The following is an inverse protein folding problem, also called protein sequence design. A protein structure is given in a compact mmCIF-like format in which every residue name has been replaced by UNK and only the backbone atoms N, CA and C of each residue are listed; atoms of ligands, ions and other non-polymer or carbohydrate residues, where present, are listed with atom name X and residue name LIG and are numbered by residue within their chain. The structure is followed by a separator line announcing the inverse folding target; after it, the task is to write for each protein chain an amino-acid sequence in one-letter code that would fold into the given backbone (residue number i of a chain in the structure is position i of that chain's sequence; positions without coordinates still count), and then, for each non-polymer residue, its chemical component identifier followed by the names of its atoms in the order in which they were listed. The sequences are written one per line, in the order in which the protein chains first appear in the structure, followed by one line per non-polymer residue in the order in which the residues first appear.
data_IF_498042839028
#
_entry.id   IF_498042839028
#
_cell.length_a   1.000
_cell.length_b   1.000
_cell.length_c   1.000
_cell.angle_alpha   90.00
_cell.angle_beta   90.00
_cell.angle_gamma   90.00
#
_symmetry.space_group_name_H-M   'P 1'
#
loop_
_entity.id
_entity.type
_entity.pdbx_description
1 polymer ?
#
# COMPACT_ATOMS: atom_id res chain seq x y z
N UNK A 1 -17.26 1.30 3.97
CA UNK A 1 -17.25 1.98 2.42
C UNK A 1 -16.01 2.06 1.82
N UNK A 2 -16.52 1.78 0.62
CA UNK A 2 -15.56 1.59 -0.54
C UNK A 2 -14.06 2.65 -0.58
N UNK A 3 -13.33 2.48 -0.75
CA UNK A 3 -11.77 3.84 -0.93
C UNK A 3 -12.22 4.05 -2.40
N UNK A 4 -12.34 5.45 -2.83
CA UNK A 4 -12.19 5.62 -4.28
C UNK A 4 -11.16 6.43 -4.49
N UNK A 5 -10.48 6.40 -5.54
CA UNK A 5 -9.59 7.45 -6.08
C UNK A 5 -10.23 8.76 -6.03
N UNK A 6 -9.57 9.94 -6.04
CA UNK A 6 -10.05 11.32 -6.05
C UNK A 6 -9.68 11.97 -7.45
N UNK A 7 -10.44 13.09 -7.60
CA UNK A 7 -9.87 13.38 -9.14
C UNK A 7 -9.08 13.62 -9.14
N UNK A 8 -8.18 14.03 -8.31
CA UNK A 8 -6.88 14.84 -8.46
C UNK A 8 -5.68 13.36 -8.21
N UNK A 9 -5.86 12.26 -7.65
CA UNK A 9 -5.41 10.88 -7.62
C UNK A 9 -5.42 10.21 -8.92
N UNK A 10 -6.05 10.52 -9.55
CA UNK A 10 -6.80 9.95 -11.10
C UNK A 10 -5.63 11.03 -12.16
N UNK A 11 -5.80 12.07 -11.75
CA UNK A 11 -5.00 13.09 -13.02
C UNK A 11 -3.74 12.78 -12.49
N UNK A 12 -2.95 12.36 -11.55
CA UNK A 12 -2.06 12.29 -11.59
C UNK A 12 -1.57 10.73 -11.88
N UNK A 13 -1.99 9.97 -11.95
CA UNK A 13 -2.09 8.51 -12.09
C UNK A 13 -1.93 8.71 -13.77
N UNK A 14 -2.84 9.58 -14.48
CA UNK A 14 -2.97 9.97 -15.70
C UNK A 14 -1.82 10.46 -16.70
N UNK A 15 -0.85 10.77 -16.05
CA UNK A 15 0.32 11.66 -16.16
C UNK A 15 1.30 11.41 -16.03
N UNK A 16 1.65 10.07 -14.93
CA UNK A 16 2.50 9.26 -15.07
C UNK A 16 2.06 7.99 -15.99
N UNK A 17 1.30 7.76 -16.34
CA UNK A 17 0.72 6.42 -17.20
C UNK A 17 1.32 6.93 -18.57
N UNK A 18 0.86 8.35 -18.77
CA UNK A 18 0.75 8.90 -20.79
C UNK A 18 2.69 8.97 -20.79
N UNK A 19 3.59 9.14 -19.05
CA UNK A 19 4.76 9.58 -19.39
C UNK A 19 5.71 8.42 -19.54
N UNK A 20 5.27 7.26 -18.84
CA UNK A 20 5.80 5.60 -19.11
C UNK A 20 4.80 5.06 -20.24
N UNK A 21 4.27 5.17 -21.09
CA UNK A 21 3.44 4.56 -21.67
C UNK A 21 4.29 4.30 -23.15
N UNK A 22 3.98 3.30 -24.15
CA UNK A 22 4.83 3.03 -25.18
C UNK A 22 3.87 3.92 -26.31
N UNK A 23 5.42 4.11 -27.09
CA UNK A 23 4.89 5.31 -28.25
C UNK A 23 4.60 4.06 -28.97
N UNK A 24 3.94 2.81 -29.21
CA UNK A 24 3.99 2.35 -30.47
C UNK A 24 2.68 1.99 -30.20
N UNK A 25 2.03 2.73 -31.35
CA UNK A 25 0.30 1.80 -31.09
C UNK A 25 0.15 0.78 -31.49
N UNK A 26 -0.46 -0.28 -30.88
CA UNK A 26 -0.88 -1.51 -31.41
C UNK A 26 -1.96 -1.23 -32.38
N UNK A 27 -2.04 -2.53 -32.98
CA UNK A 27 -3.06 -2.37 -34.38
C UNK A 27 -4.66 -2.04 -34.19
N UNK A 28 -4.83 -1.56 -32.29
CA UNK A 28 -6.12 -1.17 -31.75
C UNK A 28 -6.21 0.22 -31.17
N UNK A 29 -5.28 0.99 -31.54
CA UNK A 29 -4.92 2.44 -31.45
C UNK A 29 -5.07 2.63 -29.63
N UNK A 30 -5.20 1.56 -28.91
CA UNK A 30 -5.07 1.48 -27.18
C UNK A 30 -3.76 1.76 -27.32
N UNK A 31 -3.68 2.85 -25.62
CA UNK A 31 -2.34 3.24 -25.50
C UNK A 31 -2.23 2.15 -24.30
N UNK A 32 -1.00 1.67 -23.93
CA UNK A 32 -0.49 0.56 -22.69
C UNK A 32 0.65 1.32 -22.48
N UNK A 33 1.04 0.86 -21.08
CA UNK A 33 1.88 0.73 -20.41
C UNK A 33 2.63 -0.33 -20.32
N UNK A 34 3.98 -0.40 -20.84
CA UNK A 34 4.92 -1.43 -20.99
C UNK A 34 4.87 -2.51 -19.52
N UNK A 35 4.84 -3.70 -19.29
CA UNK A 35 5.58 -4.09 -17.63
C UNK A 35 6.27 -3.75 -17.25
N UNK A 36 7.65 -3.25 -17.91
CA UNK A 36 9.21 -2.93 -17.55
C UNK A 36 9.18 -1.59 -16.83
N UNK A 37 7.79 -0.97 -17.02
CA UNK A 37 8.19 0.49 -16.89
C UNK A 37 7.13 0.70 -15.91
N UNK A 38 6.06 -0.56 -15.34
CA UNK A 38 5.23 -0.23 -14.07
C UNK A 38 5.56 0.03 -13.25
N UNK A 39 6.81 -0.51 -12.09
CA UNK A 39 7.32 -0.24 -11.33
C UNK A 39 7.64 1.67 -11.48
N UNK A 40 8.49 1.85 -12.09
CA UNK A 40 9.09 2.96 -12.47
C UNK A 40 7.51 3.89 -12.77
N UNK A 41 6.66 3.46 -12.97
CA UNK A 41 5.31 4.36 -13.06
C UNK A 41 4.85 4.76 -10.92
N UNK A 42 4.69 4.39 -10.79
CA UNK A 42 4.30 3.13 -9.54
C UNK A 42 5.25 4.33 -8.88
N UNK A 43 6.74 3.88 -8.98
CA UNK A 43 7.64 5.34 -8.11
C UNK A 43 7.42 7.11 -8.21
N UNK A 44 7.04 6.91 -9.70
CA UNK A 44 6.38 8.59 -10.38
C UNK A 44 5.94 8.76 -9.07
N UNK A 45 5.06 7.78 -8.56
CA UNK A 45 3.46 8.27 -7.80
C UNK A 45 4.11 8.02 -6.44
N UNK A 46 5.24 8.24 -6.01
CA UNK A 46 6.17 8.30 -4.84
C UNK A 46 5.83 7.09 -3.93
N UNK A 47 5.12 5.80 -4.73
CA UNK A 47 4.92 4.51 -4.01
C UNK A 47 6.08 3.86 -4.22
N UNK A 48 6.88 3.23 -2.55
CA UNK A 48 7.91 2.36 -3.42
C UNK A 48 7.41 0.95 -3.10
N UNK A 49 7.67 0.01 -4.26
CA UNK A 49 7.35 -0.77 -4.44
C UNK A 49 8.56 -2.11 -5.12
N UNK A 50 8.23 -3.32 -4.17
CA UNK A 50 9.46 -4.57 -5.29
C UNK A 50 8.30 -5.11 -6.19
N UNK A 51 8.97 -5.76 -7.21
CA UNK A 51 8.90 -6.60 -7.92
C UNK A 51 7.88 -7.81 -7.35
N UNK A 52 8.16 -8.07 -6.03
CA UNK A 52 7.28 -9.30 -5.71
C UNK A 52 6.05 -9.50 -4.80
N UNK A 53 6.20 -8.06 -4.56
CA UNK A 53 4.98 -7.11 -3.91
C UNK A 53 3.93 -6.78 -4.99
N UNK A 54 4.67 -6.72 -6.44
CA UNK A 54 3.81 -6.16 -7.49
C UNK A 54 2.66 -7.01 -7.50
N UNK A 55 3.90 -8.24 -8.23
CA UNK A 55 2.98 -9.38 -8.51
C UNK A 55 2.06 -10.06 -7.42
N UNK A 56 2.38 -10.27 -6.35
CA UNK A 56 1.28 -10.42 -5.24
C UNK A 56 0.41 -9.76 -5.69
N UNK A 57 0.39 -8.30 -5.71
CA UNK A 57 -1.02 -7.00 -6.18
C UNK A 57 -1.68 -7.85 -7.17
N UNK A 58 -1.34 -7.88 -8.29
CA UNK A 58 -1.69 -8.37 -9.54
C UNK A 58 -2.24 -9.67 -9.48
N UNK A 59 -1.91 -10.62 -8.72
CA UNK A 59 -2.55 -11.93 -8.79
C UNK A 59 -3.99 -11.58 -8.07
N UNK A 60 -3.82 -10.66 -6.91
CA UNK A 60 -4.80 -10.48 -6.15
C UNK A 60 -6.25 -9.72 -6.57
N UNK A 61 -5.56 -8.91 -8.03
CA UNK A 61 -6.70 -8.04 -8.41
C UNK A 61 -6.59 -9.15 -9.68
N UNK A 62 -7.03 -10.56 -9.76
CA UNK A 62 -6.93 -11.18 -11.07
C UNK A 62 -6.25 -11.11 -12.25
N UNK A 63 -5.11 -10.33 -12.11
CA UNK A 63 -4.22 -9.85 -12.87
C UNK A 63 -2.98 -10.96 -13.38
N UNK A 64 -3.01 -10.87 -15.03
CA UNK A 64 -1.24 -12.02 -14.74
C UNK A 64 -0.69 -11.33 -14.82
N UNK A 65 0.82 -11.54 -13.81
CA UNK A 65 1.95 -10.82 -13.48
C UNK A 65 2.91 -10.78 -14.63
N UNK A 66 2.76 -12.37 -15.50
CA UNK A 66 3.26 -11.72 -16.88
C UNK A 66 3.12 -11.33 -18.16
N UNK A 67 2.34 -10.74 -17.94
CA UNK A 67 1.83 -9.47 -18.81
C UNK A 67 2.85 -8.53 -19.30
N UNK A 68 2.19 -8.65 -20.63
CA UNK A 68 3.92 -7.66 -21.06
C UNK A 68 3.58 -5.94 -21.14
N UNK A 69 1.58 -5.87 -21.25
CA UNK A 69 1.59 -4.68 -21.26
C UNK A 69 0.19 -4.83 -20.51
N UNK A 70 -0.32 -3.35 -20.07
CA UNK A 70 -1.24 -3.29 -19.06
C UNK A 70 -2.34 -1.75 -19.44
N UNK A 71 -3.38 -1.53 -19.88
CA UNK A 71 -4.01 -0.15 -20.31
C UNK A 71 -4.37 0.55 -18.88
N UNK A 72 -5.05 1.99 -18.78
CA UNK A 72 -4.98 2.30 -18.11
C UNK A 72 -5.79 1.94 -16.88
N UNK A 73 -6.95 1.78 -17.40
CA UNK A 73 -8.03 1.02 -16.08
C UNK A 73 -7.16 -0.27 -15.41
N UNK A 74 -6.52 -0.96 -15.60
CA UNK A 74 -5.74 -1.95 -15.17
C UNK A 74 -4.83 -0.69 -13.99
N UNK A 75 -4.01 -0.18 -14.55
CA UNK A 75 -2.86 0.90 -14.21
C UNK A 75 -3.66 1.48 -12.77
N UNK A 76 -4.81 2.00 -12.99
CA UNK A 76 -5.34 2.81 -11.79
C UNK A 76 -5.98 2.01 -10.79
N UNK A 77 -6.33 0.36 -11.10
CA UNK A 77 -6.68 -0.75 -10.34
C UNK A 77 -5.48 -0.72 -9.51
N UNK A 78 -4.19 -1.19 -9.44
CA UNK A 78 -2.75 -1.04 -8.96
C UNK A 78 -2.85 0.00 -8.23
N UNK A 79 -2.90 1.34 -8.51
CA UNK A 79 -2.15 2.61 -7.87
C UNK A 79 -3.27 2.78 -6.35
N UNK A 80 -4.80 2.18 -7.14
CA UNK A 80 -5.85 2.02 -5.70
C UNK A 80 -5.48 1.37 -4.76
N UNK A 81 -4.90 -0.28 -5.19
CA UNK A 81 -4.34 -0.42 -4.12
C UNK A 81 -3.42 0.02 -2.99
N UNK A 82 -2.13 0.77 -4.02
CA UNK A 82 -1.25 1.53 -3.11
C UNK A 82 -1.42 2.88 -2.24
N UNK A 83 -2.53 3.60 -2.84
CA UNK A 83 -2.83 4.85 -2.27
C UNK A 83 -3.98 4.43 -0.75
N UNK A 84 -5.01 3.66 -1.45
CA UNK A 84 -5.52 2.99 -0.03
C UNK A 84 -4.87 2.27 0.80
N UNK A 85 -3.33 1.68 0.61
CA UNK A 85 -2.64 1.07 1.82
C UNK A 85 -1.33 1.98 2.37
N UNK A 86 -1.04 3.42 1.69
CA UNK A 86 -0.46 4.34 1.67
C UNK A 86 -1.59 5.45 3.37
N UNK A 87 -3.00 5.46 2.74
CA UNK A 87 -3.79 6.30 4.00
C UNK A 87 -3.89 5.60 4.69
N UNK A 88 -3.85 4.08 4.64
CA UNK A 88 -4.13 3.19 5.98
C UNK A 88 -3.25 3.59 6.90
N UNK A 89 -1.54 3.31 6.41
CA UNK A 89 -0.69 3.29 7.16
C UNK A 89 -0.54 4.65 8.05
N UNK A 90 -0.84 5.96 7.36
CA UNK A 90 -0.66 7.36 8.07
C UNK A 90 -1.63 7.18 9.05
N UNK A 91 -3.07 6.49 8.91
CA UNK A 91 -4.49 6.84 9.93
C UNK A 91 -3.89 5.55 11.18
N UNK A 92 -3.48 4.63 10.98
CA UNK A 92 -2.78 4.16 11.71
C UNK A 92 -1.57 4.63 12.85
N UNK A 93 -0.55 4.97 11.92
CA UNK A 93 0.17 6.34 12.48
C UNK A 93 -0.38 6.54 13.05
N UNK A 94 -1.41 8.28 12.80
CA UNK A 94 -1.83 8.90 13.86
C UNK A 94 -2.66 8.07 14.82
N UNK A 95 -3.09 7.17 14.95
CA UNK A 95 -3.55 6.44 16.43
C UNK A 95 -2.80 5.79 17.16
N UNK A 96 -1.36 5.66 16.73
CA UNK A 96 -0.51 5.09 17.65
C UNK A 96 -0.15 6.83 18.09
N UNK A 97 0.29 7.82 17.39
CA UNK A 97 0.44 8.78 18.07
C UNK A 97 -0.56 9.64 19.05
N UNK A 98 -1.88 9.18 18.73
CA UNK A 98 -3.05 9.81 19.86
C UNK A 98 -2.80 9.01 20.97
N UNK A 99 -1.97 8.23 21.25
CA UNK A 99 -2.12 7.37 22.07
C UNK A 99 -0.44 7.61 22.91
N UNK A 100 0.06 7.75 22.39
CA UNK A 100 1.62 8.14 22.60
C UNK A 100 1.55 9.37 23.34
N UNK A 101 1.10 10.07 24.47
CA UNK A 101 1.14 11.17 25.32
C UNK A 101 2.68 11.63 25.18
N UNK A 102 3.90 11.19 25.68
CA UNK A 102 5.05 11.36 25.86
C UNK A 102 5.50 11.14 24.53
N UNK A 103 5.05 10.92 23.62
CA UNK A 103 6.22 10.82 22.77
C UNK A 103 7.29 10.25 22.99
N UNK A 104 7.24 9.35 23.15
CA UNK A 104 8.33 8.00 24.20
C UNK A 104 8.19 7.19 22.90
N UNK A 105 7.30 7.00 22.55
CA UNK A 105 7.29 5.58 21.59
C UNK A 105 6.94 4.39 22.06
N UNK A 106 6.52 4.42 23.04
CA UNK A 106 6.07 3.48 24.12
C UNK A 106 4.81 3.08 24.53
N UNK A 107 3.80 2.11 23.88
CA UNK A 107 2.68 1.83 24.43
C UNK A 107 2.64 0.24 24.77
N UNK A 108 1.67 0.29 25.64
CA UNK A 108 1.84 -0.99 26.37
C UNK A 108 0.60 -1.53 25.20
N UNK A 109 1.12 -2.80 26.07
CA UNK A 109 0.08 -4.21 25.04
C UNK A 109 -1.07 -3.67 25.08
N UNK A 110 -2.11 -3.75 25.80
CA UNK A 110 -3.41 -3.13 25.63
C UNK A 110 -3.73 -2.09 24.79
N UNK A 111 -3.21 -0.78 24.88
CA UNK A 111 -3.61 -0.20 23.98
C UNK A 111 -2.98 -0.35 22.25
N UNK A 112 -1.95 -1.30 21.81
CA UNK A 112 -1.51 -1.88 20.62
C UNK A 112 -2.12 -2.61 20.56
N UNK A 113 -3.41 -3.46 21.17
CA UNK A 113 -3.96 -4.36 20.73
C UNK A 113 -5.52 -4.01 20.50
N UNK A 114 -5.60 -2.80 21.34
CA UNK A 114 -6.86 -1.80 20.76
C UNK A 114 -6.89 -1.13 19.59
N UNK A 115 -5.90 -0.62 19.41
CA UNK A 115 -5.28 0.11 18.07
C UNK A 115 -5.74 -0.57 17.18
N UNK A 116 -4.87 -1.73 17.05
CA UNK A 116 -4.87 -3.16 15.51
C UNK A 116 -6.42 -3.43 15.53
N UNK A 117 -7.31 -4.07 16.97
CA UNK A 117 -8.51 -4.31 16.51
C UNK A 117 -9.59 -3.43 15.85
N UNK A 118 -9.63 -2.15 16.55
CA UNK A 118 -10.32 -1.15 16.44
C UNK A 118 -10.22 -0.14 14.76
N UNK A 119 -8.83 -0.02 14.28
CA UNK A 119 -8.68 0.67 13.39
C UNK A 119 -7.58 -0.23 12.63
N UNK A 120 -7.46 0.25 11.03
CA UNK A 120 -7.63 -0.24 10.07
C UNK A 120 -8.34 -1.79 9.77
N UNK A 121 -7.26 -2.67 9.70
CA UNK A 121 -7.95 -3.98 8.82
C UNK A 121 -8.76 -4.25 10.22
N UNK A 122 -8.59 -4.30 11.04
CA UNK A 122 -9.28 -4.50 12.30
C UNK A 122 -9.39 -6.17 12.53
N UNK A 123 -8.01 -6.31 12.96
CA UNK A 123 -7.28 -7.19 12.86
C UNK A 123 -8.28 -8.31 14.22
N UNK A 124 -8.49 -9.16 14.20
CA UNK A 124 -9.38 -9.99 15.74
C UNK A 124 -8.55 -10.34 16.71
N UNK A 125 -8.86 -10.56 18.08
CA UNK A 125 -7.83 -10.28 19.05
C UNK A 125 -6.79 -11.26 19.11
N UNK A 126 -7.09 -12.21 18.94
CA UNK A 126 -5.90 -13.54 18.31
C UNK A 126 -5.09 -13.26 17.26
N UNK A 127 -5.15 -12.70 16.28
CA UNK A 127 -4.73 -11.79 15.26
C UNK A 127 -3.50 -11.04 15.96
N UNK A 128 -4.21 -9.87 16.51
CA UNK A 128 -3.63 -8.92 16.77
C UNK A 128 -2.24 -9.51 18.12
N UNK A 129 -3.07 -10.19 19.00
CA UNK A 129 -2.08 -11.02 19.62
C UNK A 129 -0.55 -11.47 19.43
N UNK A 130 -0.96 -12.23 18.64
CA UNK A 130 0.39 -12.88 17.61
C UNK A 130 0.98 -11.98 17.08
N UNK A 131 0.80 -11.09 15.91
CA UNK A 131 1.20 -9.93 15.40
C UNK A 131 2.43 -9.19 16.48
N UNK A 132 1.51 -8.44 17.70
CA UNK A 132 2.62 -8.10 18.58
C UNK A 132 3.23 -8.51 19.37
N UNK A 133 3.07 -10.22 19.39
CA UNK A 133 4.28 -10.77 20.58
C UNK A 133 5.26 -11.29 19.38
N UNK A 134 4.98 -11.37 18.13
CA UNK A 134 6.08 -11.72 17.19
C UNK A 134 6.80 -10.63 16.95
N UNK A 135 6.37 -9.26 17.06
CA UNK A 135 7.15 -8.35 16.95
C UNK A 135 7.77 -7.84 18.13
N UNK A 136 7.31 -7.94 19.62
CA UNK A 136 8.15 -7.49 20.37
C UNK A 136 9.17 -9.15 20.71
N UNK A 137 9.25 -9.89 20.06
CA UNK A 137 10.25 -11.17 20.37
C UNK A 137 11.64 -10.46 19.85
N UNK A 138 11.09 -10.02 18.39
CA UNK A 138 12.31 -9.79 17.29
C UNK A 138 13.10 -8.67 18.20
N UNK A 139 11.96 -7.61 18.38
CA UNK A 139 12.82 -6.27 18.78
C UNK A 139 12.30 -6.22 20.52
N UNK A 140 13.53 -5.73 21.08
CA UNK A 140 13.53 -5.50 22.18
C UNK A 140 12.92 -4.32 22.57
N UNK A 141 12.86 -3.41 21.96
CA UNK A 141 12.25 -2.03 21.76
C UNK A 141 11.10 -1.82 20.93
N UNK A 142 9.73 -1.58 21.13
CA UNK A 142 8.82 -1.52 20.72
C UNK A 142 8.89 -0.03 20.13
N UNK A 143 8.80 0.08 18.34
CA UNK A 143 8.35 1.40 17.86
C UNK A 143 7.59 1.55 16.65
N UNK A 144 6.60 1.65 17.10
CA UNK A 144 5.28 1.75 16.10
C UNK A 144 5.49 2.00 14.95
N UNK A 145 6.42 2.90 14.63
CA UNK A 145 6.90 3.43 13.34
C UNK A 145 7.62 1.92 11.80
N UNK A 146 8.18 1.89 12.89
CA UNK A 146 8.78 0.11 12.32
C UNK A 146 8.15 -0.88 12.36
N UNK A 147 7.18 -0.73 13.35
CA UNK A 147 5.96 -2.10 13.67
C UNK A 147 5.48 -2.10 12.04
N UNK A 148 4.70 -0.47 12.08
CA UNK A 148 3.92 -0.52 10.34
C UNK A 148 4.97 -0.72 8.99
N UNK A 149 5.40 -0.21 9.15
CA UNK A 149 7.01 -0.24 8.00
C UNK A 149 6.98 -1.74 7.32
N UNK A 150 7.37 -2.93 8.79
CA UNK A 150 6.97 -4.18 8.70
C UNK A 150 6.17 -5.09 8.04
N UNK A 151 4.82 -4.75 8.71
CA UNK A 151 3.97 -5.69 8.74
C UNK A 151 2.52 -4.63 8.03
N UNK A 152 2.90 -3.39 7.45
CA UNK A 152 1.76 -2.86 6.66
C UNK A 152 2.35 -2.25 5.40
#
# INVERSE_FOLDING_TARGET
MSYELTFEQIQRCKKVFDSNKSNTLNDRDDIRLPSENLIKALEDLEFTITQKELNSIMIELGMDPDIGEIDFPSFLRLALVKFKQQEFNLSLEDAFKSFDDEKKLNLTYEQLKDILTKYGPKLSENEADELIKDFIEENQNFDYKEFISKNF
#
